data_IF_371131649183
#
_entry.id   IF_371131649183
#
_cell.length_a   1.000
_cell.length_b   1.000
_cell.length_c   1.000
_cell.angle_alpha   90.00
_cell.angle_beta   90.00
_cell.angle_gamma   90.00
#
_symmetry.space_group_name_H-M   'P 1'
#
loop_
_entity.id
_entity.type
_entity.pdbx_description
1 polymer ?
#
# COMPACT_ATOMS: atom_id res chain seq x y z
N UNK A 1 7.35 22.91 -3.26
CA UNK A 1 7.55 23.33 -4.54
C UNK A 1 8.73 22.49 -5.10
N UNK A 2 9.31 22.46 -6.59
CA UNK A 2 10.69 22.59 -7.30
C UNK A 2 11.41 23.68 -6.51
N UNK A 3 12.59 23.48 -6.08
CA UNK A 3 13.74 24.19 -5.75
C UNK A 3 13.56 24.59 -4.49
N UNK A 4 12.04 23.71 -3.13
CA UNK A 4 12.44 24.32 -1.79
C UNK A 4 13.81 24.06 -1.50
N UNK A 5 14.40 24.95 -0.16
CA UNK A 5 15.51 24.15 0.32
C UNK A 5 15.43 23.12 1.36
N UNK A 6 16.20 22.36 2.15
CA UNK A 6 15.31 21.05 3.30
C UNK A 6 14.85 22.06 4.39
N UNK A 7 15.13 23.13 4.65
CA UNK A 7 14.71 24.48 5.87
C UNK A 7 13.51 24.23 5.26
N UNK A 8 13.07 24.57 4.42
CA UNK A 8 11.74 25.56 4.27
C UNK A 8 11.07 24.01 4.17
N UNK A 9 11.56 22.94 3.49
CA UNK A 9 10.76 21.27 3.39
C UNK A 9 10.08 21.14 5.12
N UNK A 10 11.34 21.25 6.04
CA UNK A 10 11.06 20.42 7.55
C UNK A 10 10.41 21.26 7.95
N UNK A 11 10.26 22.47 7.93
CA UNK A 11 9.15 23.52 8.50
C UNK A 11 7.75 23.18 7.90
N UNK A 12 7.52 23.03 6.71
CA UNK A 12 6.02 22.33 6.29
C UNK A 12 5.78 21.02 6.83
N UNK A 13 7.10 20.48 6.57
CA UNK A 13 6.33 18.65 7.16
C UNK A 13 6.22 18.99 8.88
N UNK A 14 7.05 20.09 9.83
CA UNK A 14 6.44 19.80 10.60
C UNK A 14 5.30 20.32 11.09
N UNK A 15 4.66 21.10 10.00
CA UNK A 15 3.14 21.44 10.10
C UNK A 15 2.02 20.20 9.63
N UNK A 16 2.18 20.01 8.63
CA UNK A 16 1.79 19.03 7.68
C UNK A 16 1.34 18.01 8.39
N UNK A 17 2.75 17.04 9.04
CA UNK A 17 2.13 15.51 9.62
C UNK A 17 1.42 15.57 10.41
N UNK A 18 1.54 16.53 11.73
CA UNK A 18 0.43 16.32 12.80
C UNK A 18 -0.71 16.62 12.27
N UNK A 19 -1.04 17.97 11.62
CA UNK A 19 -2.22 18.31 11.10
C UNK A 19 -3.00 17.19 9.91
N UNK A 20 -2.25 16.43 9.53
CA UNK A 20 -2.72 15.39 8.47
C UNK A 20 -3.22 13.86 9.33
N UNK A 21 -2.00 13.77 10.44
CA UNK A 21 -2.55 12.48 11.23
C UNK A 21 -3.90 12.89 11.82
N UNK A 22 -4.16 14.18 12.26
CA UNK A 22 -5.49 14.59 13.34
C UNK A 22 -6.72 14.54 12.04
N UNK A 23 -6.21 14.72 11.16
CA UNK A 23 -7.37 15.01 10.14
C UNK A 23 -7.41 13.85 8.88
N UNK A 24 -6.50 12.54 8.86
CA UNK A 24 -6.50 11.70 8.09
C UNK A 24 -7.62 10.44 7.56
N UNK A 25 -8.76 10.51 8.67
CA UNK A 25 -10.01 9.84 8.99
C UNK A 25 -11.25 10.81 8.18
N UNK A 26 -11.25 11.74 8.24
CA UNK A 26 -12.09 12.73 7.54
C UNK A 26 -12.00 12.60 5.95
N UNK A 27 -13.65 11.80 5.38
CA UNK A 27 -13.80 11.35 4.51
C UNK A 27 -13.14 10.51 3.56
N UNK A 28 -12.62 9.71 5.05
CA UNK A 28 -12.00 8.37 4.29
C UNK A 28 -12.55 7.34 4.41
N UNK A 29 -12.50 6.01 3.77
CA UNK A 29 -13.00 5.08 3.82
C UNK A 29 -12.39 4.11 3.10
N UNK A 30 -12.64 2.73 3.26
CA UNK A 30 -12.20 1.33 2.25
C UNK A 30 -13.29 1.60 1.07
N UNK A 31 -12.69 1.16 -0.18
CA UNK A 31 -13.68 1.10 -1.05
C UNK A 31 -14.34 0.26 -1.15
N UNK A 32 -16.30 0.30 -1.67
CA UNK A 32 -17.12 -0.39 -1.83
C UNK A 32 -16.39 -1.89 -2.13
N UNK A 33 -17.17 -3.16 -1.43
CA UNK A 33 -16.71 -3.88 -1.29
C UNK A 33 -15.11 -4.82 -0.76
N UNK A 34 -14.51 -3.65 -0.75
CA UNK A 34 -13.25 -4.46 0.02
C UNK A 34 -13.16 -4.66 1.04
N UNK A 35 -13.81 -4.52 2.08
CA UNK A 35 -13.82 -5.48 3.35
C UNK A 35 -14.00 -6.86 3.00
N UNK A 36 -15.18 -7.27 2.14
CA UNK A 36 -16.02 -8.00 1.80
C UNK A 36 -14.40 -9.16 1.61
N UNK A 37 -13.88 -8.63 0.30
CA UNK A 37 -12.61 -9.34 -0.83
C UNK A 37 -11.68 -9.77 0.87
N UNK A 38 -11.27 -8.80 1.42
CA UNK A 38 -10.27 -8.46 2.60
C UNK A 38 -10.60 -9.88 3.63
N UNK A 39 -11.93 -9.86 3.84
CA UNK A 39 -12.43 -11.62 4.86
C UNK A 39 -12.60 -12.50 4.06
N UNK A 40 -12.52 -12.58 2.33
CA UNK A 40 -12.11 -13.80 2.30
C UNK A 40 -11.05 -14.04 2.21
N UNK A 41 -9.76 -13.24 1.78
CA UNK A 41 -8.20 -13.67 1.95
C UNK A 41 -8.06 -13.75 2.72
N UNK A 42 -8.02 -13.29 3.97
CA UNK A 42 -7.45 -13.61 5.15
C UNK A 42 -7.55 -14.92 5.57
N UNK A 43 -8.93 -15.62 5.11
CA UNK A 43 -9.05 -17.02 5.34
C UNK A 43 -7.74 -17.97 5.22
N UNK A 44 -7.20 -17.61 4.26
CA UNK A 44 -5.65 -18.21 3.41
C UNK A 44 -4.55 -17.55 3.59
N UNK A 45 -4.19 -16.04 3.42
CA UNK A 45 -3.12 -15.60 3.44
C UNK A 45 -3.35 -14.24 4.62
N UNK A 46 -1.97 -14.00 5.16
CA UNK A 46 -1.87 -13.62 6.04
C UNK A 46 -1.25 -11.82 5.37
N UNK A 47 -2.20 -11.09 5.94
CA UNK A 47 -2.34 -9.62 5.09
C UNK A 47 -1.60 -8.63 5.79
N UNK A 48 -0.66 -7.78 5.29
CA UNK A 48 -0.13 -6.71 5.75
C UNK A 48 -0.19 -5.36 4.91
N UNK A 49 -0.18 -4.17 5.69
CA UNK A 49 -0.66 -2.88 4.61
C UNK A 49 0.55 -2.22 4.79
N UNK A 50 1.18 -1.60 4.21
CA UNK A 50 2.43 -0.83 3.37
C UNK A 50 2.16 0.70 3.54
N UNK A 51 2.05 1.93 3.62
CA UNK A 51 2.42 2.98 3.12
C UNK A 51 3.49 4.03 3.61
N UNK A 52 3.73 5.51 2.20
CA UNK A 52 4.40 6.50 2.64
C UNK A 52 3.50 7.17 3.50
N UNK A 53 2.29 6.82 3.80
CA UNK A 53 1.94 8.36 4.88
C UNK A 53 2.80 8.10 6.53
N UNK A 54 2.62 9.08 6.98
CA UNK A 54 2.79 9.36 8.76
C UNK A 54 2.84 7.35 8.91
N UNK A 55 3.30 7.35 9.95
CA UNK A 55 3.06 5.43 10.44
C UNK A 55 2.05 5.83 11.35
N UNK A 56 1.96 6.75 12.10
CA UNK A 56 0.58 6.98 13.12
C UNK A 56 -0.36 7.38 12.35
N UNK A 57 -0.47 8.16 11.26
CA UNK A 57 -2.00 8.14 10.34
C UNK A 57 -2.31 6.87 9.81
N UNK A 58 -1.28 5.96 9.26
CA UNK A 58 -1.46 4.66 8.98
C UNK A 58 -1.96 3.80 9.95
N UNK A 59 -1.42 3.68 11.30
CA UNK A 59 -1.97 2.76 12.27
C UNK A 59 -3.41 3.31 12.84
N UNK A 60 -3.98 5.05 12.90
CA UNK A 60 -4.95 5.24 13.05
C UNK A 60 -6.16 4.60 12.28
N UNK A 61 -5.48 5.33 10.78
CA UNK A 61 -6.64 4.17 9.71
C UNK A 61 -6.66 2.68 9.95
N UNK A 62 -5.55 2.18 10.26
CA UNK A 62 -5.72 0.59 10.11
C UNK A 62 -6.46 0.26 11.14
N UNK A 63 -6.47 0.89 12.39
CA UNK A 63 -7.27 0.17 13.78
C UNK A 63 -9.04 0.83 13.46
N UNK A 64 -9.52 1.79 12.66
CA UNK A 64 -10.85 1.69 12.29
C UNK A 64 -10.84 1.18 11.27
N UNK A 65 -10.24 1.11 10.01
CA UNK A 65 -11.27 0.12 9.01
C UNK A 65 -10.71 -1.12 8.96
N UNK A 66 -9.02 -1.57 9.28
CA UNK A 66 -8.61 -2.81 9.01
C UNK A 66 -8.09 -3.30 10.46
N UNK A 67 -8.83 -3.77 11.42
CA UNK A 67 -8.61 -4.32 12.94
C UNK A 67 -7.90 -5.53 12.72
N UNK A 68 -6.35 -5.76 12.93
CA UNK A 68 -6.23 -6.89 13.52
C UNK A 68 -4.76 -6.99 12.02
N UNK A 69 -5.11 -5.93 10.87
CA UNK A 69 -4.07 -6.42 10.00
C UNK A 69 -2.32 -5.53 10.37
N UNK A 70 -0.93 -6.05 10.20
CA UNK A 70 -0.11 -5.47 10.95
C UNK A 70 0.00 -4.34 9.31
N UNK A 71 0.40 -3.10 9.75
CA UNK A 71 0.46 -1.99 9.04
C UNK A 71 1.83 -1.04 9.26
N UNK A 72 2.24 -0.85 8.55
CA UNK A 72 3.72 -0.22 8.48
C UNK A 72 3.44 1.28 7.70
N UNK A 73 3.89 2.20 8.04
CA UNK A 73 3.87 3.91 7.70
C UNK A 73 5.28 4.14 7.85
N UNK A 74 5.07 5.55 7.04
CA UNK A 74 6.86 5.94 6.92
C UNK A 74 7.26 6.28 8.81
N UNK A 75 8.65 5.34 8.79
CA UNK A 75 9.16 5.62 9.70
C UNK A 75 10.53 6.00 9.87
N UNK A 76 10.90 6.48 10.59
CA UNK A 76 12.55 6.72 10.57
C UNK A 76 13.85 5.55 10.55
N UNK A 77 14.86 5.89 9.52
CA UNK A 77 15.69 4.55 9.47
C UNK A 77 14.91 3.91 8.34
N UNK A 78 13.78 3.60 7.71
CA UNK A 78 13.21 3.04 6.71
C UNK A 78 12.77 3.80 5.76
N UNK A 79 13.91 3.09 4.76
CA UNK A 79 13.56 3.71 3.11
C UNK A 79 11.84 3.53 2.68
N UNK A 80 11.46 5.01 2.18
CA UNK A 80 10.32 4.85 1.89
C UNK A 80 9.69 3.81 0.56
N UNK A 81 8.95 3.84 -0.28
CA UNK A 81 8.43 3.58 -1.45
C UNK A 81 8.93 4.49 -2.15
N UNK A 82 9.41 4.15 -3.52
CA UNK A 82 9.72 2.31 -3.94
C UNK A 82 10.82 1.98 -3.47
N UNK A 83 11.39 1.78 -2.10
CA UNK A 83 12.67 0.63 -1.66
C UNK A 83 11.46 -0.16 -1.26
N UNK A 84 12.20 -1.45 -1.33
CA UNK A 84 11.16 -2.87 -0.56
C UNK A 84 11.32 -2.38 0.76
N UNK A 85 11.91 -2.04 1.25
CA UNK A 85 12.42 -2.36 2.97
C UNK A 85 11.08 -2.61 3.79
N UNK A 86 10.13 -1.42 3.22
CA UNK A 86 8.80 -1.21 3.98
C UNK A 86 7.92 -3.10 3.54
N UNK A 87 8.25 -3.53 2.52
CA UNK A 87 7.88 -5.00 2.40
C UNK A 87 8.47 -5.87 2.83
N UNK A 88 9.65 -6.28 2.68
CA UNK A 88 10.19 -6.95 3.96
C UNK A 88 10.08 -7.35 5.31
N UNK A 89 10.33 -5.81 5.59
CA UNK A 89 9.76 -6.00 7.08
C UNK A 89 7.97 -6.32 7.69
N UNK A 90 7.24 -6.19 6.43
CA UNK A 90 5.80 -6.10 6.55
C UNK A 90 5.68 -7.92 6.28
N UNK A 91 6.61 -8.14 5.00
CA UNK A 91 6.79 -10.05 5.39
C UNK A 91 6.87 -10.93 6.19
N UNK A 92 8.46 -9.83 6.75
CA UNK A 92 9.17 -10.56 8.47
C UNK A 92 7.96 -10.95 9.37
N UNK A 93 7.40 -9.84 9.86
CA UNK A 93 6.62 -9.53 11.23
C UNK A 93 4.86 -10.01 10.65
N UNK A 94 4.60 -10.30 9.28
CA UNK A 94 3.42 -11.45 8.99
C UNK A 94 3.91 -13.18 9.19
N UNK A 95 5.60 -13.32 8.70
CA UNK A 95 5.86 -14.24 8.84
C UNK A 95 5.85 -15.00 7.02
N UNK A 96 5.49 -14.69 6.01
CA UNK A 96 5.27 -14.66 4.88
C UNK A 96 6.32 -14.56 3.80
N UNK A 97 7.02 -15.94 3.26
CA UNK A 97 8.49 -15.64 2.27
C UNK A 97 8.01 -15.69 0.90
N UNK A 98 6.63 -15.47 1.03
CA UNK A 98 5.84 -14.99 -0.54
C UNK A 98 4.81 -14.14 -0.35
N UNK A 99 5.36 -12.96 -1.29
CA UNK A 99 4.11 -12.06 -1.31
C UNK A 99 3.66 -11.82 -2.47
N UNK A 100 2.43 -11.28 -2.88
CA UNK A 100 1.77 -10.56 -4.02
C UNK A 100 1.37 -9.25 -3.51
N UNK A 101 2.40 -8.30 -4.21
CA UNK A 101 2.30 -6.24 -3.70
C UNK A 101 0.36 -6.13 -4.52
N UNK A 102 -0.64 -5.15 -4.00
CA UNK A 102 -1.82 -5.02 -4.65
C UNK A 102 -1.65 -3.08 -4.16
N UNK A 103 -1.75 -2.39 -5.22
CA UNK A 103 -1.28 -0.93 -5.28
C UNK A 103 -2.17 -0.44 -6.51
N UNK A 104 -2.39 1.09 -6.85
CA UNK A 104 -3.16 2.03 -7.21
C UNK A 104 -1.96 2.80 -7.91
N UNK A 105 -1.12 2.34 -8.07
CA UNK A 105 -0.01 3.58 -8.61
C UNK A 105 1.49 3.00 -9.39
N UNK A 106 2.14 4.18 -10.21
CA UNK A 106 3.46 3.61 -10.75
C UNK A 106 4.53 3.04 -9.20
N UNK A 107 4.32 3.98 -8.11
CA UNK A 107 5.18 3.52 -6.79
C UNK A 107 4.98 2.29 -6.49
N UNK A 108 3.70 1.86 -6.72
CA UNK A 108 3.61 0.51 -5.98
C UNK A 108 4.04 -0.85 -7.06
N UNK A 109 3.87 -0.88 -8.51
CA UNK A 109 4.50 -1.14 -9.40
C UNK A 109 6.17 -1.57 -8.87
N UNK A 110 6.91 -0.18 -9.17
CA UNK A 110 8.23 -0.15 -8.60
C UNK A 110 8.46 -0.57 -7.47
N UNK A 111 7.62 -0.46 -6.59
CA UNK A 111 7.98 -1.40 -5.30
C UNK A 111 7.69 -2.93 -5.04
N UNK A 112 7.02 -3.21 -5.88
CA UNK A 112 7.33 -5.25 -6.01
C UNK A 112 8.60 -5.24 -6.81
N UNK A 113 8.26 -4.82 -7.80
CA UNK A 113 9.32 -5.15 -8.80
C UNK A 113 10.52 -4.76 -8.25
N UNK A 114 11.25 -3.85 -6.93
CA UNK A 114 12.02 -3.89 -6.35
C UNK A 114 12.33 -4.56 -5.11
N UNK A 115 11.18 -5.25 -4.93
CA UNK A 115 11.43 -6.35 -3.21
C UNK A 115 11.55 -8.01 -4.31
N UNK A 116 11.15 -7.88 -5.43
CA UNK A 116 11.44 -9.18 -6.40
C UNK A 116 9.92 -9.81 -6.20
N UNK A 117 8.81 -9.39 -5.74
CA UNK A 117 7.61 -9.86 -5.90
C UNK A 117 6.32 -9.45 -7.22
N UNK A 118 5.00 -10.08 -7.45
CA UNK A 118 4.28 -9.94 -8.43
C UNK A 118 3.85 -8.66 -7.64
N UNK A 119 3.39 -7.48 -8.65
CA UNK A 119 2.10 -6.33 -8.20
C UNK A 119 0.90 -6.64 -9.11
N UNK A 120 -0.42 -6.61 -8.26
CA UNK A 120 -1.83 -6.48 -8.76
C UNK A 120 -2.30 -5.00 -8.78
N UNK A 121 -2.11 -4.05 -9.92
CA UNK A 121 -2.82 -3.42 -10.09
C UNK A 121 -4.24 -3.14 -9.92
N UNK A 122 -4.44 -2.33 -9.11
CA UNK A 122 -6.09 -2.15 -9.10
C UNK A 122 -6.12 -0.65 -9.36
N UNK A 123 -7.18 -0.75 -10.48
CA UNK A 123 -7.82 -0.15 -11.58
C UNK A 123 -8.84 1.29 -11.22
N UNK A 124 -9.34 1.17 -9.33
CA UNK A 124 -10.17 1.97 -8.74
C UNK A 124 -9.48 2.70 -7.66
N UNK A 125 -8.52 2.75 -7.93
CA UNK A 125 -8.00 4.12 -7.01
C UNK A 125 -7.39 4.89 -8.24
N UNK A 126 -5.99 5.17 -7.80
CA UNK A 126 -5.42 6.80 -8.32
C UNK A 126 -5.30 6.75 -9.42
N UNK A 127 -4.30 6.11 -10.14
CA UNK A 127 -4.08 6.22 -11.42
C UNK A 127 -4.93 5.40 -12.56
N UNK A 128 -4.48 5.30 -13.66
CA UNK A 128 -4.82 5.24 -14.66
C UNK A 128 -3.72 3.63 -15.09
N UNK A 129 -4.97 3.01 -16.26
CA UNK A 129 -3.94 2.00 -16.36
C UNK A 129 -2.94 1.90 -17.01
N UNK A 130 -2.75 2.96 -18.04
CA UNK A 130 -1.74 2.93 -19.26
C UNK A 130 -0.43 3.79 -18.02
N UNK A 131 -0.54 4.58 -16.73
CA UNK A 131 0.38 5.12 -16.29
C UNK A 131 1.19 3.77 -15.39
N UNK A 132 0.50 3.06 -15.41
CA UNK A 132 1.25 1.46 -14.48
C UNK A 132 1.92 0.47 -15.79
N UNK A 133 1.09 0.20 -16.65
CA UNK A 133 1.46 -0.22 -18.00
C UNK A 133 2.82 0.49 -18.15
N UNK A 134 3.22 2.01 -18.07
CA UNK A 134 4.51 2.24 -18.73
C UNK A 134 5.43 2.00 -17.80
N UNK A 135 5.24 2.06 -16.45
CA UNK A 135 6.05 0.94 -15.92
C UNK A 135 6.50 0.24 -15.46
N UNK A 136 5.90 -1.22 -16.43
CA UNK A 136 5.79 -2.38 -16.43
C UNK A 136 5.09 -3.45 -15.87
N UNK A 137 3.63 -2.50 -15.46
CA UNK A 137 2.56 -3.37 -14.55
C UNK A 137 1.97 -4.75 -15.69
N UNK A 138 1.70 -6.14 -15.20
CA UNK A 138 1.53 -7.02 -15.47
C UNK A 138 0.05 -7.64 -15.63
N UNK A 139 -0.07 -7.53 -14.07
CA UNK A 139 -1.27 -8.07 -13.49
C UNK A 139 -2.49 -6.48 -13.21
N UNK A 140 -3.56 -7.33 -13.78
CA UNK A 140 -4.56 -5.43 -13.34
C UNK A 140 -5.92 -6.38 -12.58
N UNK A 141 -6.95 -5.78 -11.37
CA UNK A 141 -7.60 -6.15 -11.34
C UNK A 141 -8.83 -4.51 -11.47
N UNK A 142 -9.54 -5.27 -12.52
CA UNK A 142 -10.54 -3.62 -12.62
C UNK A 142 -12.04 -3.61 -11.42
N UNK A 143 -11.73 -3.97 -11.30
CA UNK A 143 -13.08 -4.22 -10.07
C UNK A 143 -12.78 -5.23 -8.31
N UNK A 144 -13.31 -4.05 -7.29
CA UNK A 144 -13.37 -4.66 -6.12
C UNK A 144 -13.76 -5.99 -5.78
N UNK A 145 -14.48 -6.65 -6.36
CA UNK A 145 -15.66 -7.76 -6.02
C UNK A 145 -14.78 -9.11 -7.03
N UNK A 146 -13.70 -8.91 -7.65
CA UNK A 146 -12.81 -9.45 -8.20
C UNK A 146 -11.48 -10.04 -7.82
N UNK A 147 -10.90 -8.99 -6.63
CA UNK A 147 -9.83 -8.61 -6.33
C UNK A 147 -9.45 -10.18 -5.84
N UNK A 148 -10.01 -10.94 -4.56
CA UNK A 148 -9.67 -12.23 -4.57
C UNK A 148 -9.61 -13.36 -5.20
N UNK A 149 -10.07 -13.39 -6.49
CA UNK A 149 -10.04 -14.45 -7.52
C UNK A 149 -8.93 -14.31 -8.42
N UNK A 150 -8.48 -12.38 -8.32
CA UNK A 150 -7.25 -12.21 -9.35
C UNK A 150 -6.06 -12.27 -8.24
N UNK A 151 -5.92 -12.31 -7.30
CA UNK A 151 -4.88 -12.93 -6.03
C UNK A 151 -4.83 -14.18 -6.71
N UNK A 152 -5.57 -14.95 -6.32
CA UNK A 152 -5.55 -16.67 -6.25
C UNK A 152 -4.72 -16.74 -7.38
N UNK A 153 -5.40 -16.64 -8.30
CA UNK A 153 -4.90 -16.99 -10.22
C UNK A 153 -3.58 -16.47 -10.18
N UNK A 154 -3.06 -15.79 -9.46
CA UNK A 154 -1.31 -15.19 -9.26
C UNK A 154 -0.47 -15.79 -8.04
N UNK A 155 -1.24 -16.51 -7.51
CA UNK A 155 -0.75 -17.23 -6.20
C UNK A 155 -0.86 -18.47 -6.74
N UNK A 156 -1.42 -19.19 -7.59
CA UNK A 156 -1.05 -20.42 -8.25
C UNK A 156 0.52 -20.32 -9.36
N UNK A 157 0.72 -19.75 -9.57
CA UNK A 157 1.61 -19.45 -10.67
C UNK A 157 3.22 -19.29 -9.96
N UNK A 158 3.42 -19.42 -8.36
CA UNK A 158 4.47 -19.68 -7.82
C UNK A 158 4.52 -20.67 -6.31
#
# INVERSE_FOLDING_TARGET
PEGADAETVQKVLAVYKPYYTDHCQIKTAPYAGMLQQLDVLKEKYPIAIVSNKPDSAVKALCADFFPGYYALGEVSGCPRKPAPDMVYKAMEAIGAEKAIYIGDSEVDVITARNAGIPCLSVLWGFRDKADMEAVGAEYFCEKTENLATAIVKIADTF
#
